data_IF_282740995418
#
_entry.id   IF_282740995418
#
_cell.length_a   1.000
_cell.length_b   1.000
_cell.length_c   1.000
_cell.angle_alpha   90.00
_cell.angle_beta   90.00
_cell.angle_gamma   90.00
#
_symmetry.space_group_name_H-M   'P 1'
#
loop_
_entity.id
_entity.type
_entity.pdbx_description
1 polymer ?
#
# COMPACT_ATOMS: atom_id res chain seq x y z
N UNK A 1 14.70 29.21 -8.36
CA UNK A 1 14.01 28.74 -9.70
C UNK A 1 13.93 26.98 -10.06
N UNK A 2 12.91 26.40 -8.58
CA UNK A 2 12.91 24.76 -8.71
C UNK A 2 11.88 24.10 -7.80
N UNK A 3 10.65 25.12 -7.52
CA UNK A 3 9.65 24.96 -7.28
C UNK A 3 8.75 24.23 -8.17
N UNK A 4 9.04 23.79 -9.46
CA UNK A 4 8.29 23.45 -10.98
C UNK A 4 8.27 22.51 -11.20
N UNK A 5 9.03 21.50 -10.75
CA UNK A 5 9.01 20.20 -11.39
C UNK A 5 8.14 19.11 -11.01
N UNK A 6 7.21 19.24 -9.24
CA UNK A 6 6.62 18.28 -8.81
C UNK A 6 5.36 18.82 -8.90
N UNK A 7 5.46 19.79 -8.80
CA UNK A 7 4.07 21.03 -8.90
C UNK A 7 3.65 20.75 -10.53
N UNK A 8 4.47 20.68 -11.57
CA UNK A 8 3.94 20.59 -13.12
C UNK A 8 3.59 18.77 -13.12
N UNK A 9 3.98 17.88 -12.47
CA UNK A 9 3.78 16.45 -12.60
C UNK A 9 2.22 16.47 -11.71
N UNK A 10 1.95 16.96 -10.78
CA UNK A 10 0.61 17.01 -9.75
C UNK A 10 -0.45 18.10 -10.73
N UNK A 11 0.04 18.91 -11.33
CA UNK A 11 -0.77 20.00 -12.46
C UNK A 11 -1.09 18.73 -13.75
N UNK A 12 0.09 18.15 -14.29
CA UNK A 12 -0.35 17.03 -15.36
C UNK A 12 -1.06 16.34 -14.98
N UNK A 13 -0.96 15.23 -14.10
CA UNK A 13 -2.25 14.37 -13.63
C UNK A 13 -3.32 14.81 -12.87
N UNK A 14 -3.59 16.21 -13.32
CA UNK A 14 -5.00 16.54 -12.28
C UNK A 14 -4.98 16.42 -10.58
N UNK A 15 -4.12 16.02 -9.85
CA UNK A 15 -3.92 15.88 -8.87
C UNK A 15 -4.13 16.95 -8.06
N UNK A 16 -3.34 18.31 -8.75
CA UNK A 16 -3.70 19.68 -8.22
C UNK A 16 -5.27 20.02 -7.69
N UNK A 17 -6.49 19.01 -8.21
CA UNK A 17 -7.86 19.45 -8.00
C UNK A 17 -7.94 18.86 -6.30
N UNK A 18 -7.38 17.86 -6.12
CA UNK A 18 -7.50 17.17 -5.02
C UNK A 18 -6.29 17.25 -3.94
N UNK A 19 -4.67 17.72 -4.46
CA UNK A 19 -3.83 18.04 -3.30
C UNK A 19 -4.15 19.58 -2.99
N UNK A 20 -4.32 20.13 -2.09
CA UNK A 20 -3.92 21.26 -1.71
C UNK A 20 -2.59 20.90 -0.67
N UNK A 21 -1.12 21.52 -1.69
CA UNK A 21 0.35 21.60 -0.64
C UNK A 21 0.50 23.05 -1.05
N UNK A 22 1.08 23.33 -0.78
CA UNK A 22 1.66 24.89 -0.18
C UNK A 22 3.50 24.28 -0.53
N UNK A 23 3.44 24.42 -1.56
CA UNK A 23 5.46 24.08 -1.74
C UNK A 23 6.14 25.33 -1.17
N UNK A 24 6.94 24.68 -0.07
CA UNK A 24 7.72 25.64 0.76
C UNK A 24 9.23 25.47 -0.08
N UNK A 25 9.65 27.16 0.02
CA UNK A 25 11.23 27.07 -1.07
C UNK A 25 12.31 26.55 -0.84
N UNK A 26 12.35 26.05 0.07
CA UNK A 26 13.59 25.35 0.65
C UNK A 26 14.02 23.90 1.07
N UNK A 27 15.13 24.01 0.31
CA UNK A 27 16.29 22.71 -0.18
C UNK A 27 15.75 20.97 -0.13
N UNK A 28 16.53 20.88 -1.13
CA UNK A 28 15.45 19.21 -2.00
C UNK A 28 17.07 18.50 -1.57
N UNK A 29 17.72 18.42 -0.02
CA UNK A 29 19.16 17.32 -0.12
C UNK A 29 18.79 16.18 1.11
N UNK A 30 18.37 15.41 0.77
CA UNK A 30 18.85 13.87 1.75
C UNK A 30 17.88 14.10 3.09
N UNK A 31 16.55 14.73 3.01
CA UNK A 31 15.71 14.64 4.50
C UNK A 31 14.98 12.83 4.05
N UNK A 32 15.77 11.83 4.59
CA UNK A 32 15.04 10.43 4.68
C UNK A 32 13.34 11.08 4.55
N UNK A 33 12.96 9.61 3.79
CA UNK A 33 11.42 10.07 3.26
C UNK A 33 9.90 9.91 4.33
N UNK A 34 10.92 9.62 5.53
CA UNK A 34 10.25 9.61 6.80
C UNK A 34 10.10 10.93 7.62
N UNK A 35 10.82 12.41 7.07
CA UNK A 35 11.38 13.42 7.79
C UNK A 35 10.77 14.72 6.71
N UNK A 36 10.36 13.85 5.67
CA UNK A 36 10.02 15.12 4.46
C UNK A 36 8.53 15.64 4.98
N UNK A 37 8.11 16.73 4.54
CA UNK A 37 6.67 17.13 5.21
C UNK A 37 6.08 16.52 4.27
N UNK A 38 6.58 16.28 2.74
CA UNK A 38 5.92 15.80 2.22
C UNK A 38 5.04 14.37 2.23
N UNK A 39 6.12 13.39 3.38
CA UNK A 39 5.51 12.66 3.72
C UNK A 39 3.82 12.12 4.08
N UNK A 40 3.39 13.55 4.49
CA UNK A 40 2.05 13.38 4.88
C UNK A 40 1.27 12.80 3.32
N UNK A 41 1.62 13.52 2.22
CA UNK A 41 0.63 12.68 1.20
C UNK A 41 1.95 11.53 0.50
N UNK A 42 1.97 10.53 0.74
CA UNK A 42 2.48 9.47 0.71
C UNK A 42 2.43 8.43 -0.39
N UNK A 43 2.87 8.45 -1.78
CA UNK A 43 2.34 7.46 -2.53
C UNK A 43 2.71 6.45 -2.88
N UNK A 44 1.60 5.37 -2.31
CA UNK A 44 2.72 4.00 -1.99
C UNK A 44 2.56 3.23 -3.67
N UNK A 45 1.36 2.95 -4.12
CA UNK A 45 1.43 2.04 -5.22
C UNK A 45 0.81 2.08 -6.62
N UNK A 46 0.96 2.34 -7.72
CA UNK A 46 0.42 3.00 -8.65
C UNK A 46 0.18 1.38 -9.61
N UNK A 47 -1.05 1.31 -10.07
CA UNK A 47 -1.83 -0.28 -10.92
C UNK A 47 -2.45 0.70 -12.39
N UNK A 48 -2.03 0.16 -13.69
CA UNK A 48 -2.24 0.88 -14.71
C UNK A 48 -3.60 -0.42 -15.12
N UNK A 49 -4.96 -0.10 -15.26
CA UNK A 49 -5.88 -0.66 -15.47
C UNK A 49 -6.51 -1.22 -16.97
N UNK A 50 -6.33 0.02 -17.09
CA UNK A 50 -6.37 0.19 -19.43
C UNK A 50 -5.47 1.33 -19.86
N UNK A 51 -5.66 1.45 -21.01
CA UNK A 51 -4.85 2.24 -21.80
C UNK A 51 -5.13 3.69 -21.05
N UNK A 52 -6.35 4.24 -20.55
CA UNK A 52 -7.19 5.79 -19.92
C UNK A 52 -7.00 5.55 -18.58
N UNK A 53 -6.70 4.47 -17.77
CA UNK A 53 -7.03 4.53 -16.26
C UNK A 53 -5.86 3.84 -15.55
N UNK A 54 -5.35 4.83 -14.64
CA UNK A 54 -4.90 4.25 -13.24
C UNK A 54 -5.33 4.35 -12.03
N UNK A 55 -4.99 3.55 -11.32
CA UNK A 55 -5.27 3.73 -10.23
C UNK A 55 -3.62 4.11 -9.19
N UNK A 56 -4.12 4.93 -8.45
CA UNK A 56 -3.14 5.52 -7.18
C UNK A 56 -3.44 5.47 -6.03
N UNK A 57 -3.02 4.22 -5.06
CA UNK A 57 -2.73 4.04 -3.72
C UNK A 57 -1.98 4.93 -2.58
N UNK A 58 -2.97 5.48 -1.81
CA UNK A 58 -2.22 6.52 -1.04
C UNK A 58 -1.43 5.84 0.33
N UNK A 59 -0.63 5.66 1.45
CA UNK A 59 -0.87 5.14 2.66
C UNK A 59 -0.80 6.13 3.43
N UNK A 60 -0.98 7.43 3.48
CA UNK A 60 -1.23 8.38 3.88
C UNK A 60 -2.08 10.16 2.91
N UNK A 61 -2.66 10.17 3.51
CA UNK A 61 -3.46 11.95 3.00
C UNK A 61 -3.48 12.78 3.92
N UNK A 62 -2.12 13.80 3.90
CA UNK A 62 -2.83 14.87 4.56
C UNK A 62 -2.39 14.33 5.75
N UNK A 63 -1.70 13.50 6.38
CA UNK A 63 -1.50 12.39 7.74
C UNK A 63 0.09 12.23 7.60
N UNK A 64 0.28 12.80 8.62
CA UNK A 64 1.85 12.60 9.21
C UNK A 64 2.41 11.43 9.67
N UNK A 65 1.10 10.49 10.64
CA UNK A 65 0.70 9.45 10.91
C UNK A 65 0.73 8.43 10.06
N UNK A 66 0.39 8.44 8.96
CA UNK A 66 0.42 7.83 7.66
C UNK A 66 -0.80 6.47 8.08
N UNK A 67 -1.77 6.66 8.51
CA UNK A 67 -3.02 6.07 8.62
C UNK A 67 -3.84 6.10 7.77
N UNK A 68 -4.29 7.50 7.93
CA UNK A 68 -5.74 7.47 6.88
C UNK A 68 -5.38 7.85 5.52
N UNK A 69 -5.56 6.39 4.05
CA UNK A 69 -5.05 6.30 2.98
C UNK A 69 -6.32 6.06 2.59
N UNK A 70 -6.24 6.67 0.90
CA UNK A 70 -7.60 6.94 0.16
C UNK A 70 -6.76 5.88 -1.11
N UNK A 71 -7.95 5.91 -2.08
CA UNK A 71 -7.86 5.29 -3.33
C UNK A 71 -8.13 6.59 -4.71
N UNK A 72 -7.33 6.65 -5.72
CA UNK A 72 -7.22 7.65 -6.57
C UNK A 72 -7.66 7.22 -7.65
N UNK A 73 -8.40 7.54 -9.02
CA UNK A 73 -7.93 7.20 -9.95
C UNK A 73 -7.69 8.83 -10.85
N UNK A 74 -7.01 8.21 -11.81
CA UNK A 74 -6.11 9.16 -13.07
C UNK A 74 -6.64 8.52 -14.05
N UNK A 75 -7.20 9.97 -14.61
CA UNK A 75 -7.69 9.51 -16.26
C UNK A 75 -6.42 10.31 -17.08
N UNK A 76 -5.80 9.38 -17.73
CA UNK A 76 -4.61 9.75 -19.03
C UNK A 76 -5.35 10.51 -20.08
N UNK A 77 -6.69 10.35 -20.70
CA UNK A 77 -7.36 10.84 -21.50
C UNK A 77 -7.00 12.83 -21.09
N UNK A 78 -8.24 12.95 -20.17
CA UNK A 78 -8.71 14.25 -19.88
C UNK A 78 -7.74 14.69 -18.66
N UNK A 79 -6.83 14.10 -18.26
CA UNK A 79 -6.06 14.52 -16.86
C UNK A 79 -6.31 14.18 -15.74
N UNK A 80 -7.27 14.17 -15.88
CA UNK A 80 -8.24 14.07 -14.48
C UNK A 80 -7.93 13.38 -13.33
N UNK A 81 -8.25 13.44 -12.17
CA UNK A 81 -7.78 12.97 -11.21
C UNK A 81 -9.35 12.62 -9.90
N UNK A 82 -10.20 11.71 -9.96
CA UNK A 82 -10.39 11.74 -8.51
C UNK A 82 -10.53 10.38 -7.75
N UNK A 83 -11.26 11.00 -6.52
CA UNK A 83 -11.12 10.07 -5.21
C UNK A 83 -12.55 8.78 -5.52
N UNK A 84 -11.39 7.29 -5.90
CA UNK A 84 -12.17 6.18 -5.54
C UNK A 84 -13.19 5.72 -4.25
N UNK A 85 -11.79 6.04 -3.74
CA UNK A 85 -12.21 5.70 -2.09
C UNK A 85 -11.18 7.12 -1.13
N UNK A 86 -12.31 7.66 -0.17
CA UNK A 86 -11.77 9.06 -0.05
C UNK A 86 -10.28 8.42 1.29
N UNK A 87 -9.67 9.75 1.64
CA UNK A 87 -8.88 9.95 3.28
C UNK A 87 -9.94 9.22 4.11
N UNK A 88 -8.91 8.17 4.36
CA UNK A 88 -10.08 7.09 5.73
C UNK A 88 -10.31 6.08 5.22
N UNK A 89 -10.43 5.62 4.23
CA UNK A 89 -11.60 4.68 3.62
C UNK A 89 -10.73 3.17 3.91
N UNK A 90 -9.53 3.70 3.75
CA UNK A 90 -8.27 2.54 3.95
C UNK A 90 -7.28 2.97 5.18
N UNK A 91 -6.45 2.00 5.88
CA UNK A 91 -5.16 2.17 6.84
C UNK A 91 -4.50 1.81 6.48
N UNK A 92 -3.38 2.87 5.92
CA UNK A 92 -1.71 2.30 5.67
C UNK A 92 -1.64 1.85 4.27
N UNK A 93 -2.59 1.67 3.12
CA UNK A 93 -2.42 1.27 1.99
C UNK A 93 -1.88 0.75 1.51
N UNK A 94 -0.84 -0.03 0.96
CA UNK A 94 0.01 -0.34 0.38
C UNK A 94 -0.18 -0.98 -1.04
N UNK A 95 -0.09 -1.66 -1.55
CA UNK A 95 -0.43 -2.43 -2.39
C UNK A 95 -1.90 -2.95 -2.79
N UNK A 96 -2.15 -2.71 -4.25
CA UNK A 96 -3.25 -2.28 -5.23
C UNK A 96 -3.44 -3.69 -6.02
N UNK A 97 -4.50 -4.58 -5.82
CA UNK A 97 -4.71 -5.18 -6.44
C UNK A 97 -6.13 -4.97 -7.30
N UNK A 98 -6.37 -5.00 -8.81
CA UNK A 98 -7.80 -4.85 -9.22
C UNK A 98 -8.20 -5.96 -9.83
N UNK A 99 -9.65 -6.02 -9.70
CA UNK A 99 -10.38 -7.31 -10.14
C UNK A 99 -11.42 -6.71 -11.17
N UNK A 100 -12.54 -7.56 -11.56
CA UNK A 100 -14.18 -7.17 -12.21
C UNK A 100 -14.54 -6.42 -11.26
N UNK A 101 -14.70 -7.08 -9.78
CA UNK A 101 -15.40 -6.42 -8.63
C UNK A 101 -15.26 -5.68 -7.82
N UNK A 102 -14.05 -5.83 -7.67
CA UNK A 102 -13.72 -4.58 -6.49
C UNK A 102 -12.29 -4.33 -6.65
N UNK A 103 -11.50 -3.67 -5.88
CA UNK A 103 -10.23 -2.94 -5.87
C UNK A 103 -9.81 -3.44 -4.40
N UNK A 104 -8.36 -4.56 -4.11
CA UNK A 104 -8.15 -5.27 -3.31
C UNK A 104 -7.04 -3.97 -2.51
N UNK A 105 -6.97 -3.82 -1.09
CA UNK A 105 -5.67 -3.09 -0.64
C UNK A 105 -5.22 -3.96 0.25
N UNK A 106 -3.80 -3.63 0.45
CA UNK A 106 -3.31 -4.50 1.73
C UNK A 106 -3.11 -3.17 2.54
N UNK A 107 -3.91 -3.40 4.31
CA UNK A 107 -3.34 -2.42 5.77
C UNK A 107 -2.42 -2.29 5.83
N UNK A 108 -1.08 -2.18 5.54
CA UNK A 108 0.48 -2.39 5.95
C UNK A 108 -0.02 -2.31 7.68
N UNK A 109 -0.16 -1.49 8.43
CA UNK A 109 0.12 -1.27 9.94
C UNK A 109 -1.43 -2.18 10.42
N UNK A 110 -2.38 -2.06 9.80
CA UNK A 110 -3.67 -2.68 10.65
C UNK A 110 -4.08 -4.31 10.54
N UNK A 111 -2.97 -5.07 9.86
CA UNK A 111 -3.23 -6.29 9.71
C UNK A 111 -4.69 -6.84 9.03
N UNK A 112 -4.95 -5.98 7.75
CA UNK A 112 -6.24 -5.95 7.21
C UNK A 112 -5.87 -6.01 5.72
N UNK A 113 -6.59 -6.32 5.24
CA UNK A 113 -7.51 -6.59 3.45
C UNK A 113 -8.72 -5.31 3.22
N UNK A 114 -8.29 -4.04 3.04
CA UNK A 114 -9.12 -3.35 2.55
C UNK A 114 -9.95 -3.67 1.20
N UNK A 115 -11.23 -3.75 1.12
CA UNK A 115 -11.88 -3.84 0.11
C UNK A 115 -13.01 -2.44 -0.55
N UNK A 116 -12.78 -1.91 -1.94
CA UNK A 116 -13.50 -1.02 -2.51
C UNK A 116 -14.02 -1.68 -3.46
N UNK A 117 -15.77 -2.24 -3.39
CA UNK A 117 -16.77 -2.52 -3.74
C UNK A 117 -17.27 -1.64 -5.16
N UNK A 118 -16.91 -1.99 -6.23
CA UNK A 118 -17.12 -1.07 -7.15
C UNK A 118 -18.50 -0.70 -8.16
N UNK A 119 -19.10 -2.15 -7.13
CA UNK A 119 -20.88 -1.84 -7.58
C UNK A 119 -21.69 -0.63 -6.51
N UNK A 120 -21.32 -1.33 -5.15
CA UNK A 120 -21.86 -0.03 -4.34
C UNK A 120 -21.07 1.18 -3.69
N UNK A 121 -19.61 1.20 -4.57
CA UNK A 121 -18.87 2.46 -3.95
C UNK A 121 -18.70 2.38 -2.70
N UNK A 122 -18.90 1.27 -1.94
CA UNK A 122 -18.72 1.11 -0.72
C UNK A 122 -17.03 0.20 -0.24
N UNK A 123 -16.52 0.88 0.91
CA UNK A 123 -15.04 0.28 1.47
C UNK A 123 -15.43 -0.70 2.70
N UNK A 124 -15.02 -1.69 2.64
CA UNK A 124 -15.21 -2.93 4.42
C UNK A 124 -13.38 -3.03 4.30
N UNK A 125 -12.92 -3.93 5.69
CA UNK A 125 -11.86 -4.33 5.76
C UNK A 125 -12.38 -5.82 6.08
N UNK A 126 -11.62 -6.60 6.05
CA UNK A 126 -11.54 -8.04 6.89
C UNK A 126 -10.04 -7.96 7.39
N UNK A 127 -9.80 -8.42 8.59
CA UNK A 127 -9.11 -8.60 9.34
C UNK A 127 -8.41 -9.62 9.30
N UNK A 128 -7.22 -9.49 9.08
CA UNK A 128 -6.28 -10.82 8.69
C UNK A 128 -5.77 -11.45 10.35
N UNK A 129 -5.26 -12.53 10.81
CA UNK A 129 -4.58 -12.73 12.53
C UNK A 129 -3.40 -11.88 12.92
N UNK A 130 -3.79 -10.92 13.99
CA UNK A 130 -3.00 -10.54 14.29
C UNK A 130 -1.66 -10.84 14.67
N UNK A 131 -0.13 -11.09 13.78
CA UNK A 131 1.15 -11.77 14.12
C UNK A 131 2.08 -10.60 14.57
N UNK A 132 1.57 -9.38 14.33
CA UNK A 132 2.92 -8.20 14.64
C UNK A 132 3.38 -7.82 12.73
N UNK A 133 2.94 -8.06 12.13
CA UNK A 133 3.89 -8.07 10.86
C UNK A 133 3.31 -7.08 9.97
N UNK A 134 4.05 -6.52 8.85
CA UNK A 134 3.46 -5.34 8.20
C UNK A 134 3.06 -6.65 6.97
N UNK A 135 1.83 -5.76 6.13
CA UNK A 135 1.15 -7.02 5.24
C UNK A 135 1.94 -5.82 3.64
N UNK A 136 2.08 -6.87 2.81
CA UNK A 136 2.63 -6.30 1.48
C UNK A 136 2.69 -7.31 0.75
N UNK A 137 2.05 -7.03 -0.38
CA UNK A 137 2.02 -7.92 -1.73
C UNK A 137 1.08 -8.61 -1.94
N UNK A 138 0.07 -8.58 -2.90
CA UNK A 138 -0.89 -9.56 -3.11
C UNK A 138 -1.30 -9.79 -4.08
N UNK A 139 -1.97 -11.13 -4.50
CA UNK A 139 -1.96 -11.51 -5.76
C UNK A 139 -3.19 -12.87 -5.79
N UNK A 140 -3.92 -12.50 -7.12
CA UNK A 140 -5.05 -13.61 -7.25
C UNK A 140 -4.73 -14.84 -7.46
N UNK A 141 -4.86 -15.83 -6.81
CA UNK A 141 -4.89 -17.18 -7.73
C UNK A 141 -6.18 -18.00 -7.98
N UNK A 142 -6.33 -18.98 -8.75
CA UNK A 142 -7.45 -19.69 -8.91
C UNK A 142 -8.27 -20.71 -7.55
N UNK A 143 -7.70 -20.51 -6.53
CA UNK A 143 -8.44 -21.03 -5.28
C UNK A 143 -8.60 -19.76 -4.25
N UNK A 144 -7.68 -18.60 -4.17
CA UNK A 144 -8.13 -17.32 -3.52
C UNK A 144 -7.22 -16.40 -3.79
N UNK A 145 -6.16 -15.96 -2.70
CA UNK A 145 -5.57 -15.00 -3.03
C UNK A 145 -3.77 -15.37 -2.24
N UNK A 146 -2.76 -14.84 -2.41
CA UNK A 146 -1.92 -15.17 -1.74
C UNK A 146 -1.13 -13.29 -1.83
N UNK A 147 -1.16 -13.48 0.20
CA UNK A 147 -0.77 -12.17 0.88
C UNK A 147 0.52 -12.27 1.66
N UNK A 148 1.11 -11.65 1.56
CA UNK A 148 2.48 -11.37 2.14
C UNK A 148 3.05 -10.61 3.37
N UNK A 149 3.79 -10.81 4.51
CA UNK A 149 3.83 -10.42 5.85
C UNK A 149 5.29 -10.44 6.05
N UNK A 150 5.68 -9.06 6.00
CA UNK A 150 6.94 -8.83 6.17
C UNK A 150 7.25 -8.35 7.79
N UNK A 151 8.12 -8.89 8.45
CA UNK A 151 8.48 -8.33 9.96
C UNK A 151 8.39 -6.80 10.03
N UNK A 152 7.62 -6.47 11.11
CA UNK A 152 7.54 -5.14 11.69
C UNK A 152 9.08 -5.13 12.20
N UNK A 153 10.23 -4.26 11.90
CA UNK A 153 11.51 -3.90 12.12
C UNK A 153 11.48 -3.42 13.75
N UNK A 154 10.57 -2.19 13.27
CA UNK A 154 10.42 -0.88 14.69
C UNK A 154 9.60 -1.64 15.98
N UNK A 155 8.64 -2.92 15.34
CA UNK A 155 8.66 -3.86 16.55
C UNK A 155 9.33 -4.41 17.08
N UNK A 156 10.16 -5.29 16.38
CA UNK A 156 11.24 -6.09 16.11
C UNK A 156 12.36 -5.95 17.64
N UNK A 157 12.63 -4.61 17.60
CA UNK A 157 13.38 -3.91 18.38
C UNK A 157 13.15 -3.59 19.40
N UNK A 158 11.50 -4.28 20.13
CA UNK A 158 11.29 -3.84 21.73
C UNK A 158 11.92 -5.07 21.84
N UNK A 159 11.75 -5.02 23.19
CA UNK A 159 12.13 -6.28 24.15
C UNK A 159 11.37 -7.71 24.27
N UNK A 160 9.99 -7.26 23.96
CA UNK A 160 9.07 -8.10 23.74
C UNK A 160 8.89 -9.07 22.55
N UNK A 161 9.49 -8.47 21.63
CA UNK A 161 9.72 -9.06 19.76
C UNK A 161 10.93 -9.87 19.89
N UNK A 162 11.80 -10.16 20.50
CA UNK A 162 13.35 -10.83 20.78
C UNK A 162 13.31 -12.27 20.61
N UNK A 163 12.21 -12.99 21.04
CA UNK A 163 11.90 -13.81 21.49
C UNK A 163 11.59 -14.77 19.64
N UNK A 164 12.81 -15.09 19.03
CA UNK A 164 13.22 -16.39 18.13
C UNK A 164 12.57 -16.78 16.62
N UNK A 165 11.34 -16.09 16.41
CA UNK A 165 10.51 -16.47 15.25
C UNK A 165 9.65 -15.58 14.93
N UNK A 166 9.87 -14.46 14.33
CA UNK A 166 9.54 -13.35 13.89
C UNK A 166 9.92 -12.82 12.92
N UNK A 167 11.59 -13.17 12.35
CA UNK A 167 12.45 -12.46 11.33
C UNK A 167 12.12 -12.31 9.98
N UNK A 168 11.40 -13.67 9.96
CA UNK A 168 11.20 -13.83 8.15
C UNK A 168 9.75 -13.49 7.50
N UNK A 169 10.37 -12.81 6.27
CA UNK A 169 8.75 -12.65 5.75
C UNK A 169 8.14 -14.08 5.43
N UNK A 170 7.07 -14.10 5.21
CA UNK A 170 6.45 -15.37 4.47
C UNK A 170 5.24 -14.91 4.13
N UNK A 171 4.52 -16.12 3.11
CA UNK A 171 3.47 -16.03 2.42
C UNK A 171 2.27 -16.73 2.51
N UNK A 172 1.24 -16.11 2.95
CA UNK A 172 -0.21 -17.34 2.32
C UNK A 172 -0.77 -16.98 1.89
N UNK A 173 -1.49 -18.51 1.43
CA UNK A 173 -2.15 -18.70 0.61
C UNK A 173 -3.87 -18.59 1.27
N UNK A 174 -4.44 -17.64 1.35
CA UNK A 174 -5.67 -17.50 1.57
C UNK A 174 -6.78 -17.72 0.63
N UNK A 175 -8.75 -18.45 0.80
CA UNK A 175 -9.16 -18.45 0.05
C UNK A 175 -9.71 -17.08 -0.54
N UNK A 176 -10.90 -17.09 -0.78
CA UNK A 176 -11.32 -16.14 -1.65
C UNK A 176 -12.14 -15.27 -0.64
N UNK A 177 -12.57 -15.24 0.30
CA UNK A 177 -12.96 -14.47 1.27
C UNK A 177 -12.05 -13.88 2.58
N UNK A 178 -10.99 -14.52 2.40
CA UNK A 178 -9.76 -14.48 3.62
C UNK A 178 -10.18 -15.07 5.10
N UNK A 179 -10.98 -16.07 4.95
CA UNK A 179 -11.43 -16.47 5.95
C UNK A 179 -10.40 -17.59 6.55
N UNK A 180 -9.94 -18.47 5.42
CA UNK A 180 -9.61 -19.77 5.85
C UNK A 180 -7.93 -19.55 4.81
N UNK A 181 -7.04 -20.27 5.77
CA UNK A 181 -5.32 -20.39 5.08
C UNK A 181 -5.75 -21.81 4.34
N UNK A 182 -4.74 -21.75 2.99
CA UNK A 182 -4.73 -23.62 2.64
C UNK A 182 -3.41 -23.61 2.75
N UNK A 183 -2.08 -22.71 2.79
CA UNK A 183 -0.79 -22.86 3.11
C UNK A 183 -0.13 -21.99 3.57
N UNK A 184 1.15 -21.86 3.87
CA UNK A 184 1.88 -20.75 4.32
C UNK A 184 3.42 -21.74 3.21
N UNK A 185 4.43 -20.10 3.00
CA UNK A 185 5.40 -20.39 2.39
C UNK A 185 6.12 -19.24 2.77
N UNK A 186 7.49 -19.69 4.00
CA UNK A 186 8.12 -19.45 4.44
C UNK A 186 9.43 -18.89 3.74
N UNK A 187 9.62 -17.52 3.66
CA UNK A 187 10.55 -17.18 2.40
C UNK A 187 12.18 -17.50 3.56
N UNK A 188 12.07 -18.20 3.86
CA UNK A 188 13.83 -18.46 4.90
C UNK A 188 14.48 -18.90 4.12
N UNK A 189 16.11 -18.11 4.83
CA UNK A 189 16.86 -18.34 3.58
C UNK A 189 17.18 -17.69 2.63
N UNK A 190 16.13 -16.99 1.66
CA UNK A 190 16.37 -16.24 0.31
C UNK A 190 17.78 -15.08 0.39
N UNK A 191 17.79 -14.52 1.76
CA UNK A 191 19.03 -13.96 1.57
C UNK A 191 19.68 -13.66 2.76
N UNK A 192 20.87 -13.41 2.80
CA UNK A 192 21.58 -13.51 4.25
C UNK A 192 20.88 -13.34 6.23
N UNK A 193 20.93 -13.55 6.74
CA UNK A 193 19.75 -13.33 8.16
C UNK A 193 20.26 -12.09 8.56
N UNK A 194 21.13 -11.56 8.66
CA UNK A 194 21.78 -10.37 9.20
C UNK A 194 20.84 -9.54 8.43
N UNK A 195 20.16 -9.74 6.79
CA UNK A 195 19.84 -8.68 6.07
C UNK A 195 18.50 -8.85 5.97
N UNK A 196 17.60 -9.63 6.99
CA UNK A 196 16.47 -9.92 6.93
C UNK A 196 15.93 -9.90 5.99
N UNK A 197 14.20 -10.07 5.44
CA UNK A 197 13.74 -10.29 4.64
C UNK A 197 12.63 -9.44 4.53
N UNK A 198 12.44 -8.71 3.20
CA UNK A 198 10.29 -8.13 2.92
C UNK A 198 9.99 -8.47 1.59
N UNK A 199 8.56 -8.39 1.92
CA UNK A 199 8.12 -8.97 0.52
C UNK A 199 7.39 -7.19 0.56
N UNK A 200 7.66 -7.06 -0.77
CA UNK A 200 7.34 -5.59 -1.59
C UNK A 200 6.38 -5.90 -2.55
N UNK A 201 5.84 -6.65 -3.63
CA UNK A 201 5.11 -7.31 -3.89
C UNK A 201 4.96 -8.73 -4.61
N UNK A 202 3.73 -9.01 -4.81
CA UNK A 202 3.97 -10.55 -5.40
C UNK A 202 2.82 -10.58 -7.30
N UNK A 203 3.65 -11.26 -7.70
CA UNK A 203 3.74 -11.11 -9.34
C UNK A 203 3.25 -12.95 -9.30
N UNK A 204 1.75 -13.18 -9.85
CA UNK A 204 1.86 -14.39 -10.55
C UNK A 204 2.17 -14.22 -11.38
N UNK A 205 3.07 -15.19 -11.84
CA UNK A 205 3.34 -15.02 -13.76
C UNK A 205 2.44 -16.92 -13.85
N UNK A 206 1.80 -16.52 -15.28
CA UNK A 206 0.82 -17.59 -15.96
C UNK A 206 2.01 -18.43 -16.41
#
# INVERSE_FOLDING_TARGET
>A
MKSTIVGKYFSVLGLNKIFKIQFLKFDFRGIGKSTSPYHSCHFNELKVIDHNTILLGTKGWQDLSLKDSSLIKLSTNDMSAEFLATPGSFIASHDILNTSDCVIVTESINESIGIFNKKTNETYRIQLPRRGYFIRGIAKTNKGYLVGFSPNRTLLNSKEYKKKDKKNAFIEHYNNDFTKVFGEVDLDNFYPEYTGSAIHNIVQCD
#
